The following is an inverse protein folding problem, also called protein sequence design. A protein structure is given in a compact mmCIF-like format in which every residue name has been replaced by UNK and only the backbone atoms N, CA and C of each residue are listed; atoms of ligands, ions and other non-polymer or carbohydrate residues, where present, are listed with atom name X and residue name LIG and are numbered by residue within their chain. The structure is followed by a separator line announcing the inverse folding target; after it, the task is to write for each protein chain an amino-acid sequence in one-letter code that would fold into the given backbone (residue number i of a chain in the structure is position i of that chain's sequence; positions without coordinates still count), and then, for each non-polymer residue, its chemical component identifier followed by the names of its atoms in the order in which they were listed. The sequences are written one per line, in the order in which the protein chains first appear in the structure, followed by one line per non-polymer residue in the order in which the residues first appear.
data_IF_643289846947
#
_entry.id   IF_643289846947
#
_cell.length_a   1.000
_cell.length_b   1.000
_cell.length_c   1.000
_cell.angle_alpha   90.00
_cell.angle_beta   90.00
_cell.angle_gamma   90.00
#
_symmetry.space_group_name_H-M   'P 1'
#
loop_
_entity.id
_entity.type
_entity.pdbx_description
1 polymer ?
#
# COMPACT_ATOMS: atom_id res chain seq x y z
N UNK A 1 12.84 5.78 25.66
CA UNK A 1 13.09 5.48 24.73
C UNK A 1 11.62 5.58 23.61
N UNK A 2 12.29 5.75 22.47
CA UNK A 2 11.01 6.65 21.46
C UNK A 2 10.49 5.17 20.65
N UNK A 3 9.19 5.00 20.88
CA UNK A 3 9.17 3.43 20.03
C UNK A 3 9.30 4.02 19.08
N UNK A 4 9.86 3.40 17.96
CA UNK A 4 9.77 3.63 16.22
C UNK A 4 8.56 3.17 16.02
N UNK A 5 7.58 3.00 16.54
CA UNK A 5 5.91 1.93 15.98
C UNK A 5 5.17 3.00 15.41
N UNK A 6 4.84 2.38 13.75
CA UNK A 6 4.24 3.44 12.67
C UNK A 6 2.65 2.96 12.83
N UNK A 7 2.71 1.62 13.22
CA UNK A 7 1.01 0.88 13.23
C UNK A 7 0.94 -0.11 14.87
N UNK A 8 0.36 0.30 15.36
CA UNK A 8 -0.46 -0.73 16.40
C UNK A 8 -1.71 -1.07 16.80
N UNK A 9 -1.79 -1.96 16.23
CA UNK A 9 -3.57 -3.08 16.39
C UNK A 9 -3.53 -3.39 17.49
N UNK A 10 -4.42 -3.25 18.43
CA UNK A 10 -4.87 -4.40 19.41
C UNK A 10 -6.26 -4.19 19.70
N UNK A 11 -6.46 -5.98 19.35
CA UNK A 11 -7.88 -6.30 19.26
C UNK A 11 -8.72 -5.88 18.41
N UNK A 12 -8.30 -5.41 17.08
CA UNK A 12 -8.97 -5.64 16.31
C UNK A 12 -10.04 -6.80 15.92
N UNK A 13 -11.45 -5.94 16.09
CA UNK A 13 -12.23 -6.95 15.67
C UNK A 13 -13.22 -6.25 14.34
N UNK A 14 -13.78 -6.47 13.72
CA UNK A 14 -14.70 -6.00 12.49
C UNK A 14 -15.61 -7.19 12.14
N UNK A 15 -16.96 -6.84 11.98
CA UNK A 15 -18.27 -7.46 12.35
C UNK A 15 -18.74 -7.18 11.15
N UNK A 16 -19.52 -7.62 10.40
CA UNK A 16 -20.34 -7.31 9.36
C UNK A 16 -21.98 -7.99 9.47
N UNK A 17 -22.81 -7.50 9.35
CA UNK A 17 -24.09 -7.77 9.12
C UNK A 17 -24.94 -7.82 7.74
N UNK A 18 -24.92 -9.16 7.66
CA UNK A 18 -25.60 -10.01 6.23
C UNK A 18 -26.95 -10.30 6.41
N UNK A 19 -27.56 -9.46 6.06
CA UNK A 19 -29.19 -9.93 6.96
C UNK A 19 -29.37 -9.91 7.86
N UNK A 20 -29.88 -11.52 8.31
CA UNK A 20 -29.90 -12.17 9.57
C UNK A 20 -28.34 -12.90 10.34
N UNK A 21 -27.53 -12.58 9.65
CA UNK A 21 -26.21 -13.48 9.95
C UNK A 21 -24.89 -12.13 10.26
N UNK A 22 -24.49 -12.69 11.30
CA UNK A 22 -23.15 -11.75 11.29
C UNK A 22 -21.50 -11.94 10.89
N UNK A 23 -20.94 -12.00 10.33
CA UNK A 23 -19.90 -12.41 9.28
C UNK A 23 -18.90 -11.68 10.06
N UNK A 24 -17.86 -12.28 10.57
CA UNK A 24 -17.03 -11.60 12.17
C UNK A 24 -15.43 -11.79 10.76
N UNK A 25 -15.59 -10.91 10.41
CA UNK A 25 -13.97 -10.59 9.09
C UNK A 25 -12.96 -10.22 9.75
N UNK A 26 -13.02 -10.14 11.00
CA UNK A 26 -11.86 -9.88 11.74
C UNK A 26 -11.78 -10.60 13.11
N UNK A 27 -10.94 -11.09 14.11
CA UNK A 27 -11.55 -12.15 15.44
C UNK A 27 -10.58 -11.75 16.55
N UNK A 28 -10.20 -10.16 16.48
CA UNK A 28 -9.10 -9.98 17.48
C UNK A 28 -7.46 -9.71 17.08
N UNK A 29 -7.14 -9.40 15.93
CA UNK A 29 -6.16 -9.19 15.28
C UNK A 29 -5.06 -7.92 16.23
N UNK A 30 -3.60 -8.46 16.54
CA UNK A 30 -2.35 -7.49 16.86
C UNK A 30 -1.45 -8.02 16.67
N UNK A 31 -0.88 -6.42 16.55
CA UNK A 31 0.47 -6.49 16.26
C UNK A 31 1.02 -5.30 15.65
N UNK A 32 2.16 -4.88 15.78
CA UNK A 32 2.68 -3.56 15.65
C UNK A 32 3.72 -3.44 14.14
N UNK A 33 4.09 -2.50 13.85
CA UNK A 33 4.50 -2.53 12.46
C UNK A 33 5.73 -1.20 12.92
N UNK A 34 7.34 -1.41 12.85
CA UNK A 34 7.99 -0.10 12.93
C UNK A 34 8.38 0.46 12.09
N UNK A 35 8.75 1.80 11.88
CA UNK A 35 8.95 2.73 10.82
C UNK A 35 10.38 2.07 9.89
N UNK A 36 10.32 1.82 8.58
CA UNK A 36 10.79 1.24 8.13
C UNK A 36 11.31 -0.62 7.76
N UNK A 37 10.13 -0.84 8.61
CA UNK A 37 9.91 -2.31 8.16
C UNK A 37 9.02 -2.73 6.68
N UNK A 38 9.57 -3.40 5.98
CA UNK A 38 8.42 -3.75 4.86
C UNK A 38 7.61 -4.99 4.95
N UNK A 39 6.81 -5.19 5.15
CA UNK A 39 5.70 -6.24 5.89
C UNK A 39 5.04 -7.03 4.78
N UNK A 40 5.26 -8.37 4.73
CA UNK A 40 3.96 -8.66 3.32
C UNK A 40 2.97 -9.44 4.24
N UNK A 41 1.51 -9.07 4.45
CA UNK A 41 0.20 -9.80 4.94
C UNK A 41 -0.13 -10.89 3.64
N UNK A 42 -0.30 -11.68 4.24
CA UNK A 42 -0.80 -12.97 3.61
C UNK A 42 -1.57 -13.81 3.81
N UNK A 43 -2.69 -14.44 3.36
CA UNK A 43 -3.65 -15.63 3.89
C UNK A 43 -4.33 -16.13 2.85
N UNK A 44 -5.16 -16.88 2.65
CA UNK A 44 -6.01 -17.69 2.04
C UNK A 44 -7.50 -16.48 1.54
N UNK A 45 -8.18 -16.29 0.23
CA UNK A 45 -9.31 -15.65 0.18
C UNK A 45 -10.61 -15.75 1.25
N UNK A 46 -10.89 -14.62 1.63
CA UNK A 46 -11.50 -14.86 3.12
C UNK A 46 -11.08 -14.72 4.19
N UNK A 47 -9.19 -14.54 4.33
CA UNK A 47 -9.04 -14.61 5.30
C UNK A 47 -9.37 -13.31 6.26
N UNK A 48 -9.55 -12.03 5.90
CA UNK A 48 -10.02 -10.92 6.62
C UNK A 48 -8.97 -9.80 6.08
N UNK A 49 -7.69 -10.19 4.69
CA UNK A 49 -6.92 -9.30 4.31
C UNK A 49 -7.56 -7.41 4.05
N UNK A 50 -8.55 -8.09 3.03
CA UNK A 50 -8.60 -6.82 2.49
C UNK A 50 -9.65 -5.60 3.68
N UNK A 51 -10.39 -6.60 4.59
CA UNK A 51 -11.22 -5.95 5.76
C UNK A 51 -10.12 -5.20 6.25
N UNK A 52 -8.87 -6.20 6.61
CA UNK A 52 -7.50 -5.81 7.37
C UNK A 52 -7.21 -4.16 6.88
N UNK A 53 -6.79 -4.33 5.32
CA UNK A 53 -6.38 -3.29 4.35
C UNK A 53 -6.77 -2.40 4.48
N UNK A 54 -8.15 -2.00 4.48
CA UNK A 54 -9.33 -1.08 4.76
C UNK A 54 -9.08 -0.23 6.20
N UNK A 55 -8.63 -0.97 7.09
CA UNK A 55 -8.60 -0.13 8.44
C UNK A 55 -7.29 0.37 8.56
N UNK A 56 -6.64 -0.44 8.09
CA UNK A 56 -5.20 0.36 7.94
C UNK A 56 -4.91 1.59 7.34
N UNK A 57 -6.04 1.19 6.23
CA UNK A 57 -6.30 2.65 5.18
C UNK A 57 -6.81 3.41 5.79
N UNK A 58 -7.71 3.45 6.89
CA UNK A 58 -8.47 4.73 7.23
C UNK A 58 -9.27 4.71 6.18
N UNK A 59 -10.11 3.81 5.75
CA UNK A 59 -11.21 3.68 4.62
C UNK A 59 -12.23 2.97 5.29
N UNK A 60 -12.15 2.15 6.50
CA UNK A 60 -13.19 1.20 7.86
C UNK A 60 -12.50 1.14 9.10
N UNK A 61 -13.11 1.41 9.32
CA UNK A 61 -13.21 1.50 11.07
C UNK A 61 -13.43 0.33 11.75
N UNK A 62 -12.69 -0.14 12.51
CA UNK A 62 -12.79 -1.70 13.75
C UNK A 62 -14.58 -1.45 14.56
N UNK A 63 -14.88 -2.70 14.49
CA UNK A 63 -16.31 -2.61 15.24
C UNK A 63 -15.99 -2.69 17.05
N UNK A 64 -14.60 -2.89 16.90
CA UNK A 64 -13.69 -2.81 18.20
C UNK A 64 -11.80 -3.24 18.47
N UNK A 65 -11.82 -3.04 19.69
CA UNK A 65 -10.12 -2.64 19.35
C UNK A 65 -10.03 -1.16 19.08
N UNK A 66 -8.41 -1.23 19.64
CA UNK A 66 -7.69 0.05 18.97
C UNK A 66 -6.57 0.00 17.80
N UNK A 67 -6.68 0.87 17.08
CA UNK A 67 -5.53 1.03 16.07
C UNK A 67 -4.94 2.45 16.10
N UNK A 68 -4.07 2.54 16.01
CA UNK A 68 -2.40 4.12 16.28
C UNK A 68 -1.85 3.75 14.85
N UNK A 69 -1.81 4.79 13.81
CA UNK A 69 -1.24 5.61 13.41
C UNK A 69 -0.39 6.69 13.33
N UNK A 70 0.46 6.02 13.59
CA UNK A 70 1.92 7.09 14.19
C UNK A 70 1.84 7.84 15.14
N UNK A 71 1.41 7.46 16.27
CA UNK A 71 0.78 7.53 17.51
C UNK A 71 -0.76 7.62 18.07
N UNK A 72 -1.61 8.58 16.69
CA UNK A 72 -2.68 8.72 16.47
C UNK A 72 -3.59 7.64 16.72
N UNK A 73 -4.80 7.87 17.43
CA UNK A 73 -5.83 6.54 17.73
C UNK A 73 -6.62 7.10 16.42
N UNK A 74 -6.70 6.13 16.00
CA UNK A 74 -7.88 6.20 14.55
C UNK A 74 -9.31 5.88 14.93
N UNK A 75 -9.62 5.46 15.89
CA UNK A 75 -10.85 4.72 16.77
C UNK A 75 -11.96 5.96 16.85
N UNK A 76 -11.38 7.03 17.68
CA UNK A 76 -12.41 8.20 17.98
C UNK A 76 -12.84 9.23 17.12
N UNK A 77 -11.67 9.57 15.56
CA UNK A 77 -11.74 9.84 14.37
C UNK A 77 -13.03 10.14 13.95
N UNK A 78 -13.62 11.26 13.46
CA UNK A 78 -14.88 11.23 12.68
C UNK A 78 -14.40 11.10 11.26
N UNK A 79 -15.57 10.73 10.49
CA UNK A 79 -14.52 10.61 8.54
C UNK A 79 -13.73 11.99 8.21
N UNK A 80 -14.26 12.71 8.45
CA UNK A 80 -13.53 13.96 7.57
C UNK A 80 -11.80 13.85 8.09
N UNK A 81 -11.83 13.90 9.65
CA UNK A 81 -10.47 13.55 10.11
C UNK A 81 -9.71 12.48 9.90
N UNK A 82 -10.10 11.25 9.50
CA UNK A 82 -9.54 9.97 8.88
C UNK A 82 -9.16 10.35 7.55
N UNK A 83 -10.00 10.97 6.77
CA UNK A 83 -9.87 11.49 5.44
C UNK A 83 -8.54 12.13 5.04
N UNK A 84 -8.31 12.97 5.97
CA UNK A 84 -7.56 14.23 6.50
C UNK A 84 -6.22 13.30 6.89
N UNK A 85 -6.03 12.28 8.01
CA UNK A 85 -5.10 11.55 8.02
C UNK A 85 -4.47 10.74 7.21
N UNK A 86 -5.24 9.14 6.44
CA UNK A 86 -5.18 9.22 5.49
C UNK A 86 -4.22 9.74 4.30
N UNK A 87 -4.92 11.10 3.71
CA UNK A 87 -3.95 11.88 2.43
C UNK A 87 -3.15 12.36 3.34
N UNK A 88 -2.43 12.40 4.37
CA UNK A 88 -1.25 12.94 4.78
C UNK A 88 -0.07 11.48 4.85
N UNK A 89 -0.95 10.65 5.54
CA UNK A 89 -0.23 9.18 6.14
C UNK A 89 0.26 8.34 5.70
N UNK A 90 -0.86 8.18 4.46
CA UNK A 90 -1.28 7.08 3.96
C UNK A 90 -0.88 6.81 2.04
N UNK A 91 -0.11 6.48 1.68
CA UNK A 91 -0.05 6.13 0.43
C UNK A 91 -0.93 5.05 -0.36
N UNK A 92 -1.52 4.80 -0.96
CA UNK A 92 -2.28 3.81 -1.54
C UNK A 92 -2.11 3.68 -2.92
N UNK A 93 -1.15 2.06 -3.04
CA UNK A 93 -1.02 1.22 -4.29
C UNK A 93 -2.13 -0.13 -4.49
N UNK A 94 -3.29 0.28 -5.28
CA UNK A 94 -4.80 -0.55 -5.41
C UNK A 94 -3.84 -1.40 -6.71
N UNK A 95 -4.78 -2.82 -6.43
CA UNK A 95 -4.30 -3.95 -7.46
C UNK A 95 -4.90 -3.26 -8.82
N UNK A 96 -6.14 -2.82 -9.04
CA UNK A 96 -6.47 -2.24 -10.64
C UNK A 96 -6.43 -1.19 -10.58
N UNK A 97 -5.10 -0.63 -10.19
CA UNK A 97 -4.03 1.06 -10.00
C UNK A 97 -4.90 2.21 -9.57
N UNK A 98 -6.52 1.83 -10.00
CA UNK A 98 -7.62 3.35 -9.60
C UNK A 98 -7.00 4.75 -10.15
N UNK A 99 -6.70 4.38 -11.44
CA UNK A 99 -6.30 5.48 -11.79
C UNK A 99 -7.61 6.41 -12.98
N UNK A 100 -7.72 8.06 -12.77
CA UNK A 100 -8.51 8.54 -13.56
C UNK A 100 -8.66 8.26 -14.93
N UNK A 101 -9.70 7.93 -15.67
CA UNK A 101 -9.16 7.20 -17.10
C UNK A 101 -9.08 8.29 -17.85
N UNK A 102 -9.84 9.45 -17.82
CA UNK A 102 -9.76 10.85 -18.44
C UNK A 102 -8.53 11.55 -18.38
N UNK A 103 -8.08 11.44 -17.28
CA UNK A 103 -6.76 12.43 -17.11
C UNK A 103 -5.35 11.95 -17.39
N UNK A 104 -4.30 12.95 -17.68
CA UNK A 104 -2.76 12.41 -17.66
C UNK A 104 -2.31 11.60 -16.36
N UNK A 105 -1.02 11.26 -16.66
CA UNK A 105 -0.59 10.55 -15.54
C UNK A 105 0.22 11.34 -14.75
N UNK A 106 0.25 12.49 -15.03
CA UNK A 106 0.76 14.20 -13.66
C UNK A 106 -0.36 14.01 -13.50
N UNK A 107 -1.60 14.65 -13.98
CA UNK A 107 -2.83 14.60 -13.23
C UNK A 107 -3.47 13.95 -12.14
N UNK A 108 -3.26 12.73 -12.46
CA UNK A 108 -3.64 11.43 -11.35
C UNK A 108 -2.68 11.44 -10.14
N UNK A 109 -1.29 12.22 -10.41
CA UNK A 109 -0.41 12.36 -9.22
C UNK A 109 -1.06 13.31 -8.52
N UNK A 110 -1.45 14.65 -9.26
CA UNK A 110 -1.16 15.57 -8.76
C UNK A 110 -2.99 15.35 -7.94
N UNK A 111 -3.37 14.48 -7.57
CA UNK A 111 -4.84 14.18 -6.69
C UNK A 111 -4.61 14.55 -5.58
N UNK A 112 -3.78 14.13 -4.86
CA UNK A 112 -3.73 14.09 -3.68
C UNK A 112 -3.34 15.39 -3.45
N UNK A 113 -2.36 15.77 -3.37
CA UNK A 113 -1.89 17.37 -3.61
C UNK A 113 -3.15 18.53 -3.32
N UNK A 114 -4.00 18.18 -3.96
CA UNK A 114 -5.08 18.91 -4.42
C UNK A 114 -6.06 19.24 -3.47
N UNK A 115 -5.77 18.33 -2.19
CA UNK A 115 -6.24 18.53 -0.94
C UNK A 115 -5.39 19.53 0.10
N UNK A 116 -4.55 19.63 -0.22
CA UNK A 116 -4.06 20.76 0.38
C UNK A 116 -3.78 21.89 0.02
N UNK A 117 -4.73 22.95 0.49
CA UNK A 117 -5.00 24.48 0.21
C UNK A 117 -3.54 25.69 0.72
N UNK A 118 -2.46 25.04 1.47
CA UNK A 118 -1.31 25.41 1.21
C UNK A 118 -0.56 25.29 0.03
N UNK A 119 -0.59 24.61 -0.91
CA UNK A 119 0.39 24.09 -1.97
C UNK A 119 -0.44 24.68 -3.49
N UNK A 120 0.60 25.61 -3.89
CA UNK A 120 0.18 26.30 -5.21
C UNK A 120 0.10 25.14 -6.71
N UNK A 121 -0.74 25.81 -7.30
CA UNK A 121 -1.11 24.81 -8.38
C UNK A 121 0.46 24.84 -9.42
N UNK A 122 1.53 25.61 -9.15
CA UNK A 122 2.74 25.39 -9.64
C UNK A 122 3.21 24.37 -8.71
N UNK A 123 3.81 24.21 -7.37
CA UNK A 123 4.24 23.57 -6.57
C UNK A 123 3.79 22.00 -6.88
N UNK A 124 2.61 21.80 -6.93
CA UNK A 124 1.89 20.50 -7.02
C UNK A 124 2.25 20.10 -8.19
N UNK A 125 2.30 20.80 -9.43
CA UNK A 125 2.75 20.39 -11.08
C UNK A 125 4.34 19.91 -10.79
N UNK A 126 4.81 20.47 -10.14
CA UNK A 126 6.53 20.33 -9.90
C UNK A 126 6.79 18.78 -8.97
N UNK A 127 5.80 18.77 -7.99
CA UNK A 127 6.00 17.51 -6.83
C UNK A 127 5.59 16.24 -7.43
N UNK A 128 4.24 16.43 -8.59
CA UNK A 128 3.84 15.24 -9.16
C UNK A 128 5.08 14.81 -10.45
N UNK A 129 5.81 16.15 -10.97
CA UNK A 129 6.23 15.84 -11.75
C UNK A 129 7.88 14.84 -11.19
N UNK A 130 8.37 15.07 -9.94
CA UNK A 130 9.03 14.45 -9.39
C UNK A 130 9.06 13.25 -9.11
N UNK A 131 7.42 12.51 -8.61
CA UNK A 131 7.34 11.82 -8.15
C UNK A 131 7.10 10.93 -9.47
N UNK A 132 6.73 11.28 -10.56
CA UNK A 132 6.86 10.05 -11.91
C UNK A 132 8.09 10.16 -12.15
N UNK A 133 8.94 11.34 -11.94
CA UNK A 133 10.53 10.92 -12.40
C UNK A 133 11.25 9.94 -11.41
N UNK A 134 10.44 9.84 -10.27
CA UNK A 134 11.92 8.71 -9.51
C UNK A 134 10.72 7.29 -9.69
N UNK A 135 9.63 7.05 -10.50
CA UNK A 135 9.61 6.08 -11.03
C UNK A 135 9.87 5.75 -12.25
N UNK A 136 10.78 6.16 -12.92
CA UNK A 136 11.04 6.30 -14.61
C UNK A 136 9.62 6.42 -15.54
N UNK A 137 8.97 7.40 -15.05
CA UNK A 137 7.71 7.95 -16.29
C UNK A 137 8.10 9.09 -16.73
N UNK A 138 9.24 9.94 -16.61
CA UNK A 138 9.42 11.39 -16.95
C UNK A 138 8.82 11.68 -18.41
N UNK A 139 9.09 10.53 -19.27
CA UNK A 139 8.42 11.04 -20.89
C UNK A 139 7.31 10.85 -20.82
N UNK A 140 6.11 10.13 -19.91
CA UNK A 140 4.80 9.90 -20.10
C UNK A 140 3.84 10.55 -19.32
N UNK A 141 4.50 11.97 -18.76
CA UNK A 141 3.84 12.62 -17.33
C UNK A 141 1.93 13.09 -18.32
N UNK A 142 2.38 13.40 -19.71
CA UNK A 142 1.28 13.98 -20.29
C UNK A 142 0.43 13.03 -21.17
N UNK A 143 0.76 11.27 -20.81
CA UNK A 143 0.06 10.01 -21.48
C UNK A 143 -1.46 9.62 -20.42
N UNK A 144 -2.42 9.61 -20.73
CA UNK A 144 -3.42 9.27 -20.58
C UNK A 144 -3.57 7.44 -20.27
N UNK A 145 -4.41 7.07 -18.99
CA UNK A 145 -4.24 5.64 -18.82
C UNK A 145 -4.09 4.99 -19.85
N UNK A 146 -5.51 5.24 -20.53
CA UNK A 146 -5.70 4.24 -21.91
C UNK A 146 -4.34 4.21 -23.19
N UNK A 147 -3.35 5.21 -22.42
CA UNK A 147 -2.25 5.04 -23.40
C UNK A 147 -1.47 4.59 -23.10
N UNK A 148 -1.23 3.88 -21.71
CA UNK A 148 -0.26 3.01 -21.03
C UNK A 148 -0.27 1.61 -20.77
N UNK A 149 0.39 1.13 -20.62
CA UNK A 149 0.80 -0.57 -20.01
C UNK A 149 0.42 -0.48 -18.93
N UNK A 150 -0.12 -1.87 -18.47
CA UNK A 150 -0.33 -2.25 -16.84
C UNK A 150 0.23 -1.68 -15.65
N UNK A 151 1.50 -2.63 -16.44
CA UNK A 151 2.85 -2.02 -15.61
C UNK A 151 3.52 -0.38 -15.13
N UNK A 152 3.02 0.40 -16.23
CA UNK A 152 3.30 1.97 -16.57
C UNK A 152 2.06 2.26 -15.21
N UNK A 153 1.05 2.11 -15.48
CA UNK A 153 -0.68 2.43 -15.08
C UNK A 153 -0.10 2.05 -13.35
N UNK A 154 0.62 1.15 -13.06
CA UNK A 154 1.33 0.90 -11.67
C UNK A 154 2.36 1.66 -11.23
N UNK A 155 3.17 1.83 -12.21
CA UNK A 155 3.89 2.99 -11.60
C UNK A 155 3.39 3.98 -11.33
N UNK A 156 2.45 4.82 -11.72
CA UNK A 156 1.65 6.05 -11.95
C UNK A 156 0.74 6.21 -10.38
N UNK A 157 0.14 5.07 -10.28
CA UNK A 157 -0.19 4.80 -8.77
C UNK A 157 0.82 4.30 -7.80
N UNK A 158 1.72 4.33 -8.21
CA UNK A 158 2.72 4.70 -7.04
C UNK A 158 3.28 6.10 -6.96
N UNK A 159 3.70 6.94 -7.69
CA UNK A 159 3.84 7.91 -7.55
C UNK A 159 2.70 8.90 -6.92
N UNK A 160 1.48 8.42 -7.53
CA UNK A 160 0.50 9.03 -6.75
C UNK A 160 0.56 8.66 -5.26
N UNK A 161 0.72 7.63 -5.05
CA UNK A 161 0.68 6.92 -3.59
C UNK A 161 2.01 7.77 -2.43
N UNK A 162 3.15 8.50 -3.16
CA UNK A 162 3.95 8.93 -3.00
C UNK A 162 4.49 10.20 -2.67
N UNK A 163 3.78 10.67 -3.44
CA UNK A 163 3.36 12.63 -3.73
C UNK A 163 3.67 13.27 -2.41
N UNK A 164 2.53 12.61 -1.47
CA UNK A 164 2.65 13.29 -0.04
C UNK A 164 3.08 13.07 0.98
N UNK A 165 4.29 12.44 0.52
CA UNK A 165 5.70 12.01 1.18
C UNK A 165 4.83 11.07 2.33
N UNK A 166 3.96 9.70 2.28
CA UNK A 166 3.80 9.08 3.31
C UNK A 166 4.39 8.63 4.46
N UNK A 167 4.08 7.78 5.27
CA UNK A 167 4.21 7.12 6.80
C UNK A 167 4.95 6.23 6.17
N UNK A 168 3.67 5.02 5.50
CA UNK A 168 3.36 4.18 5.30
C UNK A 168 2.61 4.19 3.50
N UNK A 169 3.35 2.54 2.73
CA UNK A 169 2.87 2.65 1.51
C UNK A 169 2.42 0.87 1.84
N UNK A 170 0.78 1.40 1.29
CA UNK A 170 -0.38 0.12 1.57
C UNK A 170 -0.58 -0.13 0.10
N UNK A 171 0.10 -1.58 -0.38
CA UNK A 171 0.04 -1.82 -1.28
C UNK A 171 -0.77 -3.50 -1.49
N UNK A 172 -1.38 -3.34 -2.36
CA UNK A 172 -2.39 -4.06 -2.53
C UNK A 172 -1.54 -5.53 -3.76
N UNK A 173 -1.32 -6.55 -4.11
CA UNK A 173 -1.03 -7.41 -4.33
C UNK A 173 -1.11 -7.63 -6.22
N UNK A 174 0.04 -7.25 -7.27
CA UNK A 174 -0.56 -6.84 -8.32
C UNK A 174 -0.96 -7.90 -9.37
N UNK A 175 -1.97 -8.82 -8.67
CA UNK A 175 -2.13 -10.38 -9.71
C UNK A 175 -3.24 -10.48 -10.99
N UNK A 176 -3.11 -8.84 -11.66
CA UNK A 176 -3.87 -8.29 -12.84
C UNK A 176 -2.32 -8.14 -13.70
N UNK A 177 -1.10 -8.13 -13.27
CA UNK A 177 0.11 -7.86 -14.06
C UNK A 177 1.15 -9.13 -14.39
N UNK A 178 1.96 -9.43 -15.42
CA UNK A 178 2.32 -10.19 -15.52
C UNK A 178 3.60 -10.65 -14.84
N UNK A 179 4.16 -11.85 -14.88
CA UNK A 179 5.45 -12.06 -13.72
C UNK A 179 6.06 -11.13 -13.78
N UNK A 180 7.03 -10.81 -14.81
CA UNK A 180 8.25 -9.86 -15.05
C UNK A 180 7.67 -8.62 -14.49
N UNK A 181 6.94 -8.14 -14.96
CA UNK A 181 6.17 -6.54 -14.25
C UNK A 181 5.48 -6.79 -12.88
N UNK A 182 5.30 -7.87 -12.48
CA UNK A 182 5.23 -7.56 -11.05
C UNK A 182 6.56 -8.03 -10.42
N UNK A 183 7.48 -8.44 -10.55
CA UNK A 183 8.89 -8.12 -10.14
C UNK A 183 9.51 -6.83 -10.58
N UNK A 184 9.08 -6.40 -11.38
CA UNK A 184 9.56 -5.00 -11.62
C UNK A 184 8.94 -3.83 -10.58
N UNK A 185 7.80 -4.14 -9.89
CA UNK A 185 7.20 -3.35 -9.12
C UNK A 185 7.77 -4.01 -7.41
N UNK A 186 8.29 -5.05 -7.58
CA UNK A 186 8.41 -5.31 -6.13
C UNK A 186 10.25 -5.02 -6.06
N UNK A 187 11.22 -4.71 -6.96
CA UNK A 187 12.37 -3.97 -6.74
C UNK A 187 12.24 -2.77 -6.52
N UNK A 188 11.38 -1.83 -7.33
CA UNK A 188 10.43 -0.59 -6.71
C UNK A 188 10.48 -0.80 -5.33
N UNK A 189 9.40 -1.40 -4.96
CA UNK A 189 9.38 -1.60 -3.67
C UNK A 189 10.64 -1.55 -2.59
N UNK A 190 11.59 -2.64 -2.87
CA UNK A 190 12.69 -3.08 -2.36
C UNK A 190 13.58 -1.43 -1.72
N UNK A 191 13.72 -0.90 -3.64
CA UNK A 191 14.67 0.33 -3.47
C UNK A 191 13.73 1.80 -2.64
N UNK A 192 12.60 1.29 -2.36
CA UNK A 192 11.77 2.65 -1.55
C UNK A 192 11.94 2.15 -0.28
N UNK A 193 11.86 0.77 0.43
CA UNK A 193 12.46 0.39 1.42
C UNK A 193 13.51 0.52 1.73
N UNK A 194 14.55 0.46 0.92
CA UNK A 194 16.49 0.57 1.07
C UNK A 194 15.89 2.05 1.77
N UNK A 195 15.41 3.07 1.03
CA UNK A 195 15.79 4.83 1.49
C UNK A 195 14.69 4.78 3.13
N UNK A 196 14.30 4.34 3.66
CA UNK A 196 13.91 4.36 5.06
C UNK A 196 12.23 4.39 4.60
N UNK A 197 10.98 3.79 3.86
CA UNK A 197 10.00 3.98 3.80
C UNK A 197 9.45 2.53 4.29
N UNK A 198 8.10 2.49 4.92
CA UNK A 198 7.64 1.64 5.12
C UNK A 198 6.11 1.20 4.64
N UNK A 199 6.86 -0.78 3.97
CA UNK A 199 6.00 -0.70 3.11
C UNK A 199 5.08 -2.17 3.91
N UNK A 200 3.96 -1.88 3.37
CA UNK A 200 2.43 -3.52 3.65
C UNK A 200 2.03 -3.51 2.81
N UNK A 201 2.67 -4.34 2.29
CA UNK A 201 2.36 -5.39 0.62
C UNK A 201 1.59 -6.50 0.86
N UNK A 202 0.17 -6.70 0.18
CA UNK A 202 -0.83 -7.82 0.92
C UNK A 202 -0.91 -8.51 -0.43
N UNK A 203 -0.74 -9.54 -0.45
CA UNK A 203 -0.58 -10.88 -1.45
C UNK A 203 -1.67 -12.30 -1.01
N UNK A 204 -1.78 -12.54 -1.28
CA UNK A 204 -2.35 -14.16 -1.53
C UNK A 204 -1.09 -15.12 -2.31
N UNK A 205 -0.17 -14.44 -3.16
CA UNK A 205 0.94 -15.44 -3.22
C UNK A 205 1.88 -15.40 -2.10
N UNK A 206 2.50 -16.60 -1.99
CA UNK A 206 3.20 -16.99 -0.85
C UNK A 206 4.70 -16.48 -1.47
N UNK A 207 5.19 -16.86 -2.67
CA UNK A 207 6.47 -16.85 -3.34
C UNK A 207 6.59 -15.82 -2.96
N UNK A 208 6.13 -14.22 -3.17
CA UNK A 208 6.11 -12.98 -2.59
C UNK A 208 6.78 -12.45 -1.72
N UNK A 209 6.58 -13.47 -0.31
CA UNK A 209 6.65 -13.48 1.18
C UNK A 209 8.18 -13.22 1.38
N UNK A 210 8.91 -14.00 -0.20
CA UNK A 210 10.54 -13.96 0.65
C UNK A 210 11.32 -12.47 0.26
N UNK A 211 10.81 -11.45 -0.84
CA UNK A 211 10.66 -9.98 -1.22
C UNK A 211 10.70 -9.16 0.16
N UNK A 212 10.01 -9.68 1.41
CA UNK A 212 10.00 -8.36 2.62
C UNK A 212 10.97 -9.27 3.93
N UNK A 213 10.87 -8.21 4.30
CA UNK A 213 11.56 -8.35 5.86
C UNK A 213 10.96 -9.01 7.04
N UNK A 214 9.10 -9.05 7.03
CA UNK A 214 8.71 -9.36 7.38
C UNK A 214 6.86 -10.35 7.20
N UNK A 215 6.80 -11.17 7.24
CA UNK A 215 5.51 -12.02 7.00
C UNK A 215 4.79 -12.19 8.59
N UNK A 216 3.26 -11.45 7.97
CA UNK A 216 1.98 -11.88 8.69
C UNK A 216 1.04 -12.99 8.36
N UNK A 217 0.54 -13.96 8.36
CA UNK A 217 -0.32 -14.39 8.20
C UNK A 217 -1.73 -14.25 8.67
N UNK A 218 -2.67 -14.18 8.08
CA UNK A 218 -3.94 -14.23 8.52
C UNK A 218 -4.63 -15.62 7.98
N UNK A 219 -5.88 -16.11 8.91
CA UNK A 219 -6.63 -16.66 8.66
C UNK A 219 -7.71 -16.58 9.56
N UNK A 220 -9.04 -17.12 8.50
CA UNK A 220 -10.45 -16.65 9.39
C UNK A 220 -10.42 -15.18 10.53
N UNK A 221 -9.77 -14.35 10.02
CA UNK A 221 -9.55 -13.13 10.84
C UNK A 221 -8.92 -13.06 11.42
N UNK A 222 -8.07 -14.09 11.96
CA UNK A 222 -6.79 -14.09 13.16
C UNK A 222 -5.65 -13.74 12.48
N UNK A 223 -3.99 -13.61 12.83
CA UNK A 223 -2.88 -13.58 12.71
C UNK A 223 -2.67 -14.74 13.59
N UNK A 224 -2.10 -15.97 12.29
CA UNK A 224 -1.53 -17.44 13.16
C UNK A 224 -0.11 -17.44 12.72
N UNK A 225 0.58 -16.82 12.33
CA UNK A 225 1.94 -16.22 11.89
C UNK A 225 2.47 -14.90 11.84
N UNK A 226 3.00 -14.41 12.58
CA UNK A 226 4.28 -13.13 12.28
C UNK A 226 5.74 -13.38 12.40
N UNK A 227 6.23 -13.08 11.13
CA UNK A 227 7.85 -14.49 11.37
C UNK A 227 8.37 -13.13 11.33
N UNK A 228 9.55 -12.73 11.36
CA UNK A 228 11.05 -11.99 10.39
C UNK A 228 11.77 -12.88 9.55
N UNK A 229 12.07 -12.13 8.19
CA UNK A 229 12.82 -12.89 7.33
C UNK A 229 14.07 -12.38 7.42
N UNK A 230 14.54 -13.54 7.38
CA UNK A 230 16.44 -13.39 7.78
C UNK A 230 17.13 -12.92 6.86
N UNK A 231 16.77 -13.80 5.78
CA UNK A 231 17.40 -13.55 4.45
C UNK A 231 16.28 -12.92 3.32
N UNK A 232 16.08 -11.98 3.29
CA UNK A 232 15.29 -11.30 2.28
C UNK A 232 15.76 -11.34 0.89
N UNK A 233 14.84 -12.52 -0.07
CA UNK A 233 15.25 -12.51 -1.60
C UNK A 233 15.09 -10.85 -2.11
N UNK A 234 16.39 -11.18 -3.06
CA UNK A 234 16.51 -9.80 -4.46
C UNK A 234 15.25 -9.83 -5.10
N UNK A 235 14.53 -9.05 -5.60
CA UNK A 235 13.69 -8.74 -6.63
C UNK A 235 14.54 -8.74 -7.76
N UNK A 236 15.77 -7.38 -7.86
CA UNK A 236 16.35 -7.79 -8.77
C UNK A 236 17.04 -8.88 -9.49
N UNK A 237 17.63 -9.42 -8.54
CA UNK A 237 18.27 -10.92 -9.20
C UNK A 237 17.22 -11.99 -10.07
N UNK A 238 16.04 -11.70 -9.01
CA UNK A 238 14.96 -12.57 -9.83
C UNK A 238 14.48 -12.07 -10.91
N UNK A 239 14.53 -10.87 -10.99
CA UNK A 239 14.03 -10.03 -12.37
C UNK A 239 15.22 -10.61 -13.61
N UNK A 240 16.42 -10.40 -13.17
CA UNK A 240 17.35 -10.57 -14.24
C UNK A 240 17.49 -12.22 -14.55
N UNK A 241 16.89 -13.05 -14.01
CA UNK A 241 16.77 -14.37 -14.48
C UNK A 241 15.59 -14.84 -15.26
N UNK A 242 14.50 -13.64 -15.30
CA UNK A 242 13.00 -13.87 -15.71
C UNK A 242 14.01 -13.74 -17.65
N UNK A 243 13.05 -14.34 -18.16
CA UNK A 243 12.85 -14.26 -20.01
C UNK A 243 12.89 -12.95 -20.52
N UNK A 244 13.61 -12.00 -21.14
CA UNK A 244 13.43 -10.89 -21.79
C UNK A 244 12.28 -11.52 -22.80
N UNK A 245 10.77 -10.62 -22.91
CA UNK A 245 9.89 -11.58 -23.68
C UNK A 245 10.63 -10.32 -24.80
N UNK A 246 10.55 -10.87 -26.18
CA UNK A 246 11.08 -10.26 -27.34
C UNK A 246 9.76 -10.33 -27.82
N UNK A 247 9.80 -9.31 -28.27
CA UNK A 247 8.74 -8.90 -29.35
C UNK A 247 8.08 -9.39 -30.74
#
# INVERSE_FOLDING_TARGET
MTTNEIIRLENIRRNFIVGSETVHALRGVNFTINSGEFVTIMGTSGSGKSTLLNILGCLDTPTSGEYYLDGISVRSMGKNERSVLRNRKIGFVFQSYNLLPKTTALENVELPLMYNSSISAKERHELASKALDAVGLAERKNHKSNQMSGGQQQRVAIARALVNDPVIILAEATGNLDTRTSFEILVLFQELHARGRTIIFVTHNPELSAYSSRNIVLRDGKVISDTRNEKQASALEMLQKLPVETD
#
